data_IF_440603863898
#
_entry.id   IF_440603863898
#
_cell.length_a   1.000
_cell.length_b   1.000
_cell.length_c   1.000
_cell.angle_alpha   90.00
_cell.angle_beta   90.00
_cell.angle_gamma   90.00
#
_symmetry.space_group_name_H-M   'P 1'
#
loop_
_entity.id
_entity.type
_entity.pdbx_description
1 polymer ?
#
# COMPACT_ATOMS: atom_id res chain seq x y z
N UNK A 1 -5.85 39.43 6.42
CA UNK A 1 -4.31 38.49 5.52
C UNK A 1 -3.82 39.43 4.61
N UNK A 2 -2.26 39.92 4.76
CA UNK A 2 -2.01 40.98 3.91
C UNK A 2 -2.08 40.33 2.41
N UNK A 3 -2.27 41.50 1.65
CA UNK A 3 -2.55 40.93 0.32
C UNK A 3 -1.49 40.76 -0.36
N UNK A 4 -0.26 41.31 0.03
CA UNK A 4 1.13 40.49 -0.25
C UNK A 4 1.40 39.28 -0.71
N UNK A 5 1.08 38.44 0.38
CA UNK A 5 0.88 36.97 0.14
C UNK A 5 -0.03 36.14 -0.87
N UNK A 6 -1.17 36.92 -1.16
CA UNK A 6 -1.93 36.41 -2.30
C UNK A 6 -1.97 36.41 -3.40
N UNK A 7 -0.52 37.00 -3.59
CA UNK A 7 0.56 37.04 -5.24
C UNK A 7 1.47 36.52 -5.31
N UNK A 8 2.01 35.69 -4.43
CA UNK A 8 2.96 34.89 -4.39
C UNK A 8 2.51 33.29 -4.84
N UNK A 9 3.10 32.97 -6.09
CA UNK A 9 2.26 31.79 -7.16
C UNK A 9 3.36 30.21 -6.12
N UNK A 10 2.61 29.93 -6.14
CA UNK A 10 3.53 28.42 -5.55
C UNK A 10 4.37 27.34 -6.82
N UNK A 11 5.44 27.91 -6.06
CA UNK A 11 6.92 27.43 -7.10
C UNK A 11 7.54 26.12 -6.06
N UNK A 12 8.48 25.23 -6.35
CA UNK A 12 9.26 24.33 -5.71
C UNK A 12 9.99 24.97 -4.50
N UNK A 13 10.35 26.20 -4.79
CA UNK A 13 11.39 26.56 -3.63
C UNK A 13 10.48 27.21 -2.82
N UNK A 14 9.15 27.28 -2.55
CA UNK A 14 8.68 27.82 -1.40
C UNK A 14 7.05 27.29 -1.13
N UNK A 15 6.69 25.90 -2.02
CA UNK A 15 5.80 25.38 -1.44
C UNK A 15 6.06 23.68 -1.89
N UNK A 16 5.84 22.87 -0.73
CA UNK A 16 5.68 21.36 -1.09
C UNK A 16 4.29 20.93 -0.43
N UNK A 17 3.61 19.84 -1.28
CA UNK A 17 2.27 19.04 -0.48
C UNK A 17 2.75 18.52 0.44
N UNK A 18 2.17 18.88 1.64
CA UNK A 18 2.16 17.80 2.70
C UNK A 18 1.65 17.07 3.00
N UNK A 19 2.47 15.92 2.58
CA UNK A 19 2.18 14.27 2.72
C UNK A 19 2.90 13.58 3.84
N UNK A 20 2.35 12.48 3.51
CA UNK A 20 2.98 10.97 4.97
C UNK A 20 4.07 10.39 4.15
N UNK A 21 4.11 10.69 2.80
CA UNK A 21 5.27 9.97 1.95
C UNK A 21 6.46 10.58 2.15
N UNK A 22 6.43 11.98 2.14
CA UNK A 22 7.55 12.96 2.31
C UNK A 22 8.31 12.64 4.30
N UNK A 23 7.22 12.72 4.66
CA UNK A 23 7.84 12.10 6.39
C UNK A 23 8.97 10.76 5.97
N UNK A 24 8.37 9.25 5.49
CA UNK A 24 9.17 8.26 5.62
C UNK A 24 10.08 8.46 4.41
N UNK A 25 10.41 9.17 4.10
CA UNK A 25 11.48 9.46 3.09
C UNK A 25 12.57 10.15 3.29
N UNK A 26 12.28 11.63 3.77
CA UNK A 26 12.89 11.77 5.07
C UNK A 26 13.56 11.24 6.34
N UNK A 27 12.28 10.59 7.24
CA UNK A 27 12.85 9.52 8.15
C UNK A 27 14.45 8.68 7.54
N UNK A 28 13.61 7.96 6.71
CA UNK A 28 14.79 6.65 5.99
C UNK A 28 16.22 7.94 5.65
N UNK A 29 16.19 8.98 5.24
CA UNK A 29 17.56 9.69 4.79
C UNK A 29 18.08 10.04 6.38
N UNK A 30 17.37 10.22 7.33
CA UNK A 30 18.38 11.01 8.66
C UNK A 30 18.57 9.66 9.67
N UNK A 31 17.49 9.05 9.31
CA UNK A 31 17.45 7.64 10.58
C UNK A 31 17.58 6.37 10.27
N UNK A 32 17.69 6.18 8.61
CA UNK A 32 18.09 4.89 7.93
C UNK A 32 18.22 4.05 8.63
N UNK A 33 19.40 3.92 9.55
CA UNK A 33 19.91 2.23 9.71
C UNK A 33 19.34 2.56 11.57
N UNK A 34 18.42 3.55 12.25
CA UNK A 34 17.12 2.91 12.88
C UNK A 34 15.98 1.72 12.91
N UNK A 35 15.88 1.07 13.87
CA UNK A 35 14.79 0.39 14.17
C UNK A 35 13.44 0.94 13.49
N UNK A 36 12.41 1.26 12.59
CA UNK A 36 11.47 1.55 12.34
C UNK A 36 10.15 0.32 12.84
N UNK A 37 10.45 -0.60 12.48
CA UNK A 37 9.19 -1.78 12.59
C UNK A 37 9.90 -3.24 13.06
N UNK A 38 9.36 -3.48 14.19
CA UNK A 38 9.47 -4.73 15.26
C UNK A 38 8.33 -5.73 15.28
N UNK A 39 8.33 -6.91 14.63
CA UNK A 39 6.87 -7.67 14.49
C UNK A 39 7.77 -9.45 14.54
N UNK A 40 7.09 -9.69 15.59
CA UNK A 40 7.97 -11.11 15.72
C UNK A 40 9.10 -11.17 15.81
N UNK A 41 9.49 -12.06 15.26
CA UNK A 41 11.27 -12.30 15.03
C UNK A 41 11.69 -11.37 13.39
N UNK A 42 10.76 -10.73 13.00
CA UNK A 42 11.34 -9.62 11.75
C UNK A 42 11.47 -7.94 12.50
N UNK A 43 12.62 -7.50 12.27
CA UNK A 43 12.83 -6.60 12.13
C UNK A 43 13.27 -5.29 10.71
N UNK A 44 12.64 -3.84 10.27
CA UNK A 44 13.03 -3.28 9.52
C UNK A 44 13.73 -2.24 9.58
N UNK A 45 14.74 -1.68 9.27
CA UNK A 45 15.15 -0.19 9.28
C UNK A 45 14.38 0.66 8.50
N UNK A 46 14.26 1.91 8.98
CA UNK A 46 13.92 3.12 8.40
C UNK A 46 13.69 3.11 6.65
N UNK A 47 15.39 2.84 6.53
CA UNK A 47 15.53 2.48 4.91
C UNK A 47 15.14 1.49 4.36
N UNK A 48 15.25 0.63 5.00
CA UNK A 48 14.93 -0.96 4.61
C UNK A 48 12.98 -0.65 4.06
N UNK A 49 11.80 -0.26 5.31
CA UNK A 49 10.74 0.23 5.33
C UNK A 49 10.53 1.06 3.75
N UNK A 50 11.08 2.39 3.85
CA UNK A 50 11.11 2.30 2.64
C UNK A 50 11.34 2.56 1.11
N UNK A 51 12.76 1.65 1.33
CA UNK A 51 12.89 0.89 0.56
C UNK A 51 11.84 -0.40 -0.12
N UNK A 52 11.23 -1.15 0.60
CA UNK A 52 10.22 -1.84 0.42
C UNK A 52 8.78 -1.30 0.05
N UNK A 53 8.31 0.11 0.20
CA UNK A 53 7.44 0.59 0.44
C UNK A 53 7.57 1.61 -1.01
N UNK A 54 8.54 1.72 -1.75
CA UNK A 54 9.02 2.04 -3.16
C UNK A 54 9.01 0.91 -4.12
N UNK A 55 9.42 -0.63 -3.23
CA UNK A 55 9.18 -1.60 -4.20
C UNK A 55 7.82 -2.08 -4.55
N UNK A 56 7.15 -1.53 -3.70
CA UNK A 56 5.68 -2.18 -3.84
C UNK A 56 5.00 -0.97 -5.11
N UNK A 57 4.97 0.72 -4.38
CA UNK A 57 4.79 1.18 -5.54
C UNK A 57 4.91 1.36 -7.27
N UNK A 58 6.26 0.79 -7.00
CA UNK A 58 6.91 0.20 -8.37
C UNK A 58 6.37 -1.59 -8.80
N UNK A 59 6.16 -2.29 -8.20
CA UNK A 59 5.32 -3.34 -8.41
C UNK A 59 3.77 -3.55 -9.08
N UNK A 60 3.18 -1.90 -8.50
CA UNK A 60 1.83 -1.85 -8.54
C UNK A 60 1.80 -1.10 -10.25
N UNK A 61 2.63 0.19 -9.97
CA UNK A 61 2.89 0.52 -11.72
C UNK A 61 3.03 -0.25 -13.03
N UNK A 62 4.03 -1.01 -12.40
CA UNK A 62 4.33 -2.44 -13.88
C UNK A 62 3.30 -2.93 -14.17
N UNK A 63 2.06 -3.45 -12.86
CA UNK A 63 0.77 -3.57 -13.15
C UNK A 63 -0.07 -3.13 -14.38
N UNK A 64 0.36 -1.85 -14.46
CA UNK A 64 -0.48 -0.59 -14.78
C UNK A 64 -1.44 0.01 -13.87
N UNK A 65 -1.41 -0.48 -12.74
CA UNK A 65 -2.01 0.33 -11.61
C UNK A 65 -1.48 2.11 -11.49
N UNK A 66 -2.32 3.06 -11.17
CA UNK A 66 -1.84 4.51 -10.85
C UNK A 66 -2.80 5.41 -10.07
N UNK A 67 -2.82 6.64 -10.98
CA UNK A 67 -3.98 7.56 -10.40
C UNK A 67 -5.77 6.61 -10.56
N UNK A 68 -6.21 7.21 -9.75
CA UNK A 68 -7.50 6.55 -9.72
C UNK A 68 -7.76 4.85 -8.96
N UNK A 69 -7.06 4.49 -9.25
CA UNK A 69 -7.33 3.04 -9.26
C UNK A 69 -6.81 2.36 -7.89
N UNK A 70 -8.15 1.56 -7.32
CA UNK A 70 -8.19 1.64 -6.15
C UNK A 70 -7.33 0.46 -5.25
N UNK A 71 -6.18 -0.24 -4.81
CA UNK A 71 -5.96 -1.00 -4.14
C UNK A 71 -5.86 -1.07 -2.81
N UNK A 72 -6.97 -2.22 -2.56
CA UNK A 72 -7.55 -3.00 -1.48
C UNK A 72 -6.71 -4.37 -0.99
N UNK A 73 -6.47 -3.67 0.84
CA UNK A 73 -5.80 -4.78 1.81
C UNK A 73 -6.33 -5.14 2.91
N UNK A 74 -6.44 -6.30 2.99
CA UNK A 74 -7.52 -6.93 3.96
C UNK A 74 -5.66 -7.67 4.99
N UNK A 75 -5.70 -7.49 6.15
CA UNK A 75 -4.25 -8.07 6.95
C UNK A 75 -4.53 -7.51 8.26
N UNK A 76 -3.83 -8.43 8.98
CA UNK A 76 -3.28 -7.65 10.84
C UNK A 76 -2.78 -6.91 10.88
N UNK A 77 -2.08 -5.88 11.58
CA UNK A 77 -0.71 -5.23 11.95
C UNK A 77 0.39 -5.77 11.14
N UNK A 78 0.52 -5.84 10.15
CA UNK A 78 1.68 -7.07 9.21
C UNK A 78 2.58 -5.72 9.28
N UNK A 79 4.13 -6.02 9.00
CA UNK A 79 4.94 -5.16 8.13
C UNK A 79 4.07 -4.77 6.79
N UNK A 80 3.65 -5.18 6.10
CA UNK A 80 2.82 -5.52 4.60
C UNK A 80 2.06 -4.28 4.62
N UNK A 81 1.38 -4.76 5.83
CA UNK A 81 0.37 -3.26 6.23
C UNK A 81 0.42 -2.19 5.92
N UNK A 82 1.56 -1.84 6.66
CA UNK A 82 2.34 -0.87 7.09
C UNK A 82 3.07 0.09 5.64
N UNK A 83 3.78 -1.07 5.18
CA UNK A 83 4.18 -1.00 3.98
C UNK A 83 3.20 0.04 2.69
N UNK A 84 1.83 -0.86 2.84
CA UNK A 84 0.93 -0.45 1.87
C UNK A 84 0.25 0.97 1.86
N UNK A 85 0.29 1.62 3.41
CA UNK A 85 -0.27 2.92 3.55
C UNK A 85 1.06 4.14 3.16
N UNK A 86 2.23 3.25 2.84
CA UNK A 86 3.13 4.37 2.12
C UNK A 86 2.92 4.15 0.28
N UNK A 87 3.21 2.81 0.15
CA UNK A 87 3.81 1.92 -1.05
C UNK A 87 2.56 2.63 -2.76
N UNK A 88 1.16 1.94 -1.76
CA UNK A 88 0.09 2.36 -2.56
C UNK A 88 -0.01 3.89 -3.13
N UNK A 89 -0.04 4.51 -1.93
CA UNK A 89 -0.09 6.31 -2.98
C UNK A 89 1.32 6.26 -2.88
N UNK A 90 2.35 5.89 -3.14
CA UNK A 90 3.73 6.37 -3.72
C UNK A 90 3.59 5.81 -5.20
N UNK A 91 2.22 5.09 -5.80
CA UNK A 91 2.08 4.14 -6.93
C UNK A 91 0.65 5.44 -7.62
N UNK A 92 0.66 5.96 -6.74
CA UNK A 92 -0.37 7.50 -7.13
C UNK A 92 -1.77 6.32 -7.16
N UNK A 93 -2.19 5.25 -6.29
CA UNK A 93 -3.37 4.42 -6.29
C UNK A 93 -3.91 5.07 -4.78
N UNK A 94 -4.95 4.56 -4.69
CA UNK A 94 -5.96 4.84 -3.65
C UNK A 94 -6.08 3.58 -2.43
N UNK A 95 -5.58 4.09 -1.65
CA UNK A 95 -5.75 2.90 -0.75
C UNK A 95 -6.82 2.60 0.29
N UNK A 96 -7.41 1.04 0.27
CA UNK A 96 -8.69 0.83 0.53
C UNK A 96 -8.65 -0.22 1.55
N UNK A 97 -8.28 0.12 2.91
CA UNK A 97 -8.03 -0.74 3.89
C UNK A 97 -9.23 -1.50 4.31
N UNK A 98 -9.09 -3.02 4.64
CA UNK A 98 -10.80 -3.41 4.89
C UNK A 98 -10.42 -4.01 6.04
N UNK A 99 -11.35 -3.64 7.35
CA UNK A 99 -11.55 -4.47 8.51
C UNK A 99 -11.58 -6.15 8.46
N UNK A 100 -10.76 -6.63 9.49
CA UNK A 100 -10.58 -8.14 9.07
C UNK A 100 -11.39 -8.74 9.80
N UNK A 101 -12.72 -8.05 10.96
CA UNK A 101 -13.90 -8.73 11.39
C UNK A 101 -14.97 -8.52 10.39
N UNK A 102 -14.90 -8.44 9.42
CA UNK A 102 -16.21 -8.11 8.17
C UNK A 102 -16.44 -9.43 7.64
N UNK A 103 -17.90 -9.97 7.90
CA UNK A 103 -18.25 -10.75 6.65
C UNK A 103 -17.62 -11.19 5.83
N UNK A 104 -18.06 -11.88 4.60
CA UNK A 104 -18.00 -12.21 3.16
C UNK A 104 -18.17 -11.31 2.37
N UNK A 105 -19.64 -10.77 2.81
CA UNK A 105 -21.19 -10.20 1.82
C UNK A 105 -20.05 -8.85 2.17
N UNK A 106 -20.28 -8.20 2.79
CA UNK A 106 -19.34 -6.54 3.04
C UNK A 106 -18.11 -6.74 2.70
N UNK A 107 -16.89 -7.48 2.90
CA UNK A 107 -16.15 -7.58 1.98
C UNK A 107 -16.16 -7.20 0.22
N UNK A 108 -16.64 -7.94 -0.14
CA UNK A 108 -17.57 -8.40 -1.28
C UNK A 108 -18.02 -7.08 -1.68
N UNK A 109 -19.07 -5.99 -1.00
CA UNK A 109 -19.58 -4.91 -0.80
C UNK A 109 -18.55 -3.81 -1.33
N UNK A 110 -17.30 -3.66 -0.07
CA UNK A 110 -16.39 -2.73 -0.24
C UNK A 110 -15.77 -3.51 -1.29
N UNK A 111 -14.92 -3.82 -1.84
CA UNK A 111 -14.21 -4.09 -3.26
C UNK A 111 -15.28 -4.01 -4.44
N UNK A 112 -16.12 -3.63 -4.38
CA UNK A 112 -17.02 -3.75 -5.98
C UNK A 112 -17.37 -2.16 -5.56
N UNK A 113 -17.77 -1.46 -4.36
CA UNK A 113 -17.80 -0.12 -4.69
C UNK A 113 -16.67 0.63 -4.19
N UNK A 114 -15.83 0.39 -4.04
CA UNK A 114 -14.29 1.20 -4.37
C UNK A 114 -13.66 1.00 -5.61
N UNK A 115 -14.50 -0.16 -6.55
CA UNK A 115 -13.82 -0.01 -8.35
C UNK A 115 -12.18 -1.08 -7.87
N UNK A 116 -12.08 -2.09 -7.08
CA UNK A 116 -10.97 -2.58 -6.45
C UNK A 116 -10.28 -3.14 -7.42
N UNK A 117 -9.30 -2.60 -8.39
CA UNK A 117 -8.11 -3.46 -8.79
C UNK A 117 -7.20 -4.36 -8.73
N UNK A 118 -6.78 -4.38 -7.52
CA UNK A 118 -6.14 -5.20 -6.49
C UNK A 118 -6.52 -5.62 -5.75
N UNK A 119 -6.36 -6.72 -4.88
CA UNK A 119 -6.75 -7.15 -3.28
C UNK A 119 -5.26 -7.65 -2.97
N UNK A 120 -4.73 -6.84 -2.19
CA UNK A 120 -3.71 -7.41 -1.21
C UNK A 120 -4.25 -8.23 0.46
N UNK A 121 -3.96 -9.06 0.29
CA UNK A 121 -4.52 -10.51 1.31
C UNK A 121 -3.93 -11.41 2.27
N UNK A 122 -3.86 -11.00 3.39
CA UNK A 122 -3.19 -11.95 4.72
C UNK A 122 -4.28 -13.34 4.32
N UNK A 123 -2.81 -14.43 3.92
CA UNK A 123 -3.67 -16.18 4.42
C UNK A 123 -4.35 -16.28 5.31
N UNK A 124 -4.33 -15.54 6.43
CA UNK A 124 -5.01 -15.68 7.48
C UNK A 124 -6.39 -15.71 7.47
N UNK A 125 -6.85 -14.99 6.71
CA UNK A 125 -8.22 -14.85 6.48
C UNK A 125 -9.04 -15.56 5.16
N UNK A 126 -8.20 -16.19 4.78
CA UNK A 126 -8.19 -16.87 2.96
C UNK A 126 -9.59 -17.21 3.40
N UNK A 127 -10.15 -17.78 3.92
CA UNK A 127 -11.84 -18.73 4.01
C UNK A 127 -12.96 -17.62 4.04
N UNK A 128 -13.02 -16.64 4.61
CA UNK A 128 -13.57 -15.44 4.18
C UNK A 128 -13.71 -14.43 2.68
N UNK A 129 -12.26 -14.13 2.68
CA UNK A 129 -11.92 -14.01 1.44
C UNK A 129 -12.28 -14.65 0.04
N UNK A 130 -11.81 -15.74 0.16
CA UNK A 130 -12.70 -16.41 -1.30
C UNK A 130 -13.98 -17.00 -1.17
N UNK A 131 -15.04 -16.66 -0.49
CA UNK A 131 -16.24 -16.50 -0.12
C UNK A 131 -16.61 -14.97 -0.69
N UNK A 132 -15.95 -14.21 -0.47
CA UNK A 132 -16.03 -12.61 -1.17
C UNK A 132 -15.80 -12.48 -2.14
N UNK A 133 -14.80 -13.22 -2.85
CA UNK A 133 -14.23 -12.89 -4.19
C UNK A 133 -15.12 -13.55 -4.98
N UNK A 134 -15.68 -14.98 -4.53
CA UNK A 134 -16.70 -15.71 -5.50
C UNK A 134 -17.99 -14.77 -5.72
N UNK A 135 -18.59 -13.46 -4.81
CA UNK A 135 -19.62 -12.85 -4.98
C UNK A 135 -19.25 -11.59 -5.98
N UNK A 136 -18.19 -11.50 -6.69
CA UNK A 136 -17.67 -10.53 -7.27
C UNK A 136 -18.18 -10.46 -8.91
N UNK A 137 -18.77 -10.15 -9.92
CA UNK A 137 -18.87 -10.32 -10.80
C UNK A 137 -17.91 -10.20 -11.73
N UNK A 138 -16.56 -9.95 -11.22
CA UNK A 138 -15.03 -10.11 -12.43
C UNK A 138 -14.09 -10.64 -11.10
N UNK A 139 -13.36 -11.27 -11.82
CA UNK A 139 -11.82 -11.72 -11.51
C UNK A 139 -10.84 -10.39 -10.89
N UNK A 140 -10.77 -10.81 -9.60
CA UNK A 140 -9.80 -9.46 -8.96
C UNK A 140 -8.57 -10.37 -8.66
N UNK A 141 -7.86 -9.79 -9.32
CA UNK A 141 -5.96 -10.04 -8.95
C UNK A 141 -5.86 -10.10 -7.39
N UNK A 142 -5.45 -10.97 -6.52
CA UNK A 142 -4.84 -10.98 -5.28
C UNK A 142 -3.33 -11.53 -4.85
N UNK A 143 -2.76 -10.50 -4.51
CA UNK A 143 -1.16 -10.56 -3.62
C UNK A 143 -0.91 -11.00 -1.96
N UNK A 144 -0.59 -12.30 -2.37
CA UNK A 144 -0.80 -13.08 -0.49
C UNK A 144 0.29 -12.58 -0.01
N UNK A 145 -0.12 -11.96 1.38
CA UNK A 145 0.84 -11.93 2.61
C UNK A 145 0.80 -13.31 3.17
N UNK A 146 1.82 -13.87 3.60
CA UNK A 146 2.00 -15.00 3.91
C UNK A 146 2.86 -14.65 5.17
N UNK A 147 1.88 -14.67 6.65
CA UNK A 147 2.78 -14.52 7.67
C UNK A 147 3.57 -15.61 8.26
N UNK A 148 5.17 -15.23 8.40
CA UNK A 148 5.57 -16.58 8.95
C UNK A 148 5.29 -17.01 10.46
N UNK A 149 4.67 -16.20 11.26
CA UNK A 149 4.30 -16.56 12.67
C UNK A 149 3.32 -17.31 12.46
N UNK A 150 2.53 -17.70 11.70
CA UNK A 150 1.23 -18.73 11.44
C UNK A 150 1.54 -19.45 10.73
N UNK A 151 2.75 -19.72 10.18
CA UNK A 151 3.10 -21.28 9.68
C UNK A 151 2.46 -20.83 8.24
N UNK A 152 2.79 -22.08 7.82
CA UNK A 152 2.12 -22.29 5.97
C UNK A 152 0.44 -22.36 6.05
N UNK A 153 0.49 -21.39 5.62
CA UNK A 153 -1.40 -21.22 5.43
C UNK A 153 -1.46 -21.35 3.77
N UNK A 154 -2.20 -22.08 2.86
CA UNK A 154 -2.75 -22.07 1.88
C UNK A 154 -3.00 -21.11 1.26
N UNK A 155 -2.99 -20.74 0.10
CA UNK A 155 -2.70 -19.86 -0.87
C UNK A 155 -4.18 -19.31 -0.60
N UNK A 156 -4.22 -17.74 -1.47
CA UNK A 156 -5.32 -17.09 -1.92
C UNK A 156 -5.51 -16.68 -3.56
N UNK A 157 -4.39 -16.42 -3.50
CA UNK A 157 -3.77 -15.36 -5.17
C UNK A 157 -2.97 -16.56 -5.37
N UNK A 158 -2.56 -16.16 -6.42
CA UNK A 158 -0.99 -16.93 -7.21
C UNK A 158 0.20 -16.35 -7.26
N UNK A 159 0.18 -15.11 -6.38
CA UNK A 159 1.65 -14.35 -6.42
C UNK A 159 1.70 -14.33 -4.48
N UNK A 160 2.59 -14.33 -4.29
CA UNK A 160 3.45 -14.02 -2.91
C UNK A 160 3.56 -12.31 -2.56
N UNK A 161 3.41 -11.53 -1.78
CA UNK A 161 3.86 -10.55 -1.52
C UNK A 161 5.34 -10.42 -1.50
N UNK A 162 6.30 -10.82 -1.09
CA UNK A 162 7.92 -10.52 -1.19
C UNK A 162 8.27 -10.75 -2.27
N UNK A 163 7.77 -12.07 -3.46
CA UNK A 163 7.79 -12.01 -4.79
C UNK A 163 7.05 -11.21 -5.73
N UNK A 164 6.18 -10.50 -5.24
CA UNK A 164 5.70 -9.64 -6.25
C UNK A 164 6.77 -8.12 -6.08
N UNK A 165 7.27 -7.82 -4.75
CA UNK A 165 7.85 -6.61 -4.75
C UNK A 165 9.19 -6.86 -4.80
N UNK A 166 9.99 -8.05 -4.93
CA UNK A 166 11.12 -8.28 -5.21
C UNK A 166 11.65 -8.09 -6.56
N UNK A 167 11.09 -8.07 -7.82
CA UNK A 167 11.30 -8.16 -9.05
C UNK A 167 11.27 -6.65 -9.61
N UNK A 168 11.09 -5.51 -8.60
CA UNK A 168 11.06 -4.15 -9.00
C UNK A 168 12.51 -3.45 -8.73
N UNK A 169 12.43 -2.54 -9.50
CA UNK A 169 13.71 -1.70 -9.69
C UNK A 169 12.97 -0.18 -8.79
N UNK A 170 13.58 0.15 -7.94
CA UNK A 170 13.00 1.56 -6.60
C UNK A 170 12.62 2.51 -7.92
N UNK A 171 11.25 2.73 -7.82
CA UNK A 171 10.62 3.68 -8.59
C UNK A 171 11.19 4.90 -7.24
N UNK A 172 11.60 5.69 -7.93
CA UNK A 172 12.12 7.17 -7.52
C UNK A 172 10.98 7.95 -7.53
N UNK A 173 10.09 8.27 -8.71
CA UNK A 173 9.12 9.45 -9.23
C UNK A 173 7.74 9.17 -8.58
N UNK A 174 7.42 9.18 -7.13
CA UNK A 174 6.10 9.14 -6.62
C UNK A 174 5.59 10.76 -7.13
N UNK A 175 4.78 10.89 -7.97
CA UNK A 175 3.74 11.86 -8.72
C UNK A 175 2.88 11.96 -7.16
N UNK A 176 2.72 13.17 -6.56
CA UNK A 176 1.50 13.41 -5.57
C UNK A 176 0.64 14.45 -6.48
N UNK A 177 -0.95 14.07 -6.52
CA UNK A 177 -1.69 14.52 -7.16
C UNK A 177 -1.16 16.41 -6.81
N UNK A 178 -1.99 17.29 -7.74
CA UNK A 178 -1.63 18.75 -7.53
C UNK A 178 -2.27 19.20 -6.31
N UNK A 179 -3.37 18.47 -5.92
CA UNK A 179 -4.51 18.65 -5.25
C UNK A 179 -5.02 17.69 -4.49
N UNK A 180 -4.96 17.98 -3.03
CA UNK A 180 -5.02 16.37 -2.61
C UNK A 180 -6.45 16.58 -1.86
N UNK A 181 -7.27 16.91 -2.76
CA UNK A 181 -9.07 17.05 -2.48
C UNK A 181 -9.69 16.71 -4.21
#
# INVERSE_FOLDING_TARGET
MHQHYQELKKNPANYIPLSPLSFLARTADIFGTRTAIVYENRQYSWQQTYDRSRALASALKRRGLGLDDTVSIIAANTPEMYEAHFGVPMAGCVLNTINTRLEAETIAYILADSDSRLLIADTAFRDTVLVALDMLDHNLEVIDIRDPALGELPAIGKIDYEAFIATSELDNDWSLPEDEW
#
